data_IF_366140577683
#
_entry.id   IF_366140577683
#
_cell.length_a   1.000
_cell.length_b   1.000
_cell.length_c   1.000
_cell.angle_alpha   90.00
_cell.angle_beta   90.00
_cell.angle_gamma   90.00
#
_symmetry.space_group_name_H-M   'P 1'
#
loop_
_entity.id
_entity.type
_entity.pdbx_description
1 polymer ?
#
# COMPACT_ATOMS: atom_id res chain seq x y z
N UNK A 1 -8.98 -4.74 19.37
CA UNK A 1 -8.35 -4.18 18.30
C UNK A 1 -7.07 -3.81 18.58
N UNK A 2 -5.90 -3.79 18.39
CA UNK A 2 -4.88 -3.35 18.62
C UNK A 2 -4.37 -1.89 17.38
N UNK A 3 -5.08 -0.66 17.75
CA UNK A 3 -4.87 0.40 16.82
C UNK A 3 -3.17 1.06 16.43
N UNK A 4 -2.47 0.47 15.40
CA UNK A 4 -1.70 1.05 15.02
C UNK A 4 -1.27 2.04 14.26
N UNK A 5 -0.52 3.01 14.47
CA UNK A 5 0.13 4.23 13.73
C UNK A 5 1.14 3.91 12.76
N UNK A 6 1.21 4.43 11.86
CA UNK A 6 1.91 4.24 10.62
C UNK A 6 3.12 6.07 11.29
N UNK A 7 4.19 5.87 11.00
CA UNK A 7 4.76 7.47 11.35
C UNK A 7 6.24 7.02 10.06
N UNK A 8 5.94 8.02 9.73
CA UNK A 8 6.97 8.74 8.28
C UNK A 8 8.31 9.69 8.78
N UNK A 9 9.59 9.20 8.63
CA UNK A 9 10.71 10.51 8.70
C UNK A 9 10.71 11.23 7.37
N UNK A 10 10.92 12.50 7.49
CA UNK A 10 10.64 13.95 6.75
C UNK A 10 12.25 13.98 6.39
N UNK A 11 12.81 13.29 7.02
CA UNK A 11 14.22 13.71 6.58
C UNK A 11 14.96 12.16 5.48
N UNK A 12 14.49 11.26 5.68
CA UNK A 12 15.06 9.91 5.45
C UNK A 12 13.65 9.36 4.46
N UNK A 13 12.63 9.43 4.61
CA UNK A 13 11.38 8.77 4.43
C UNK A 13 11.23 7.11 4.79
N UNK A 14 11.81 7.02 5.83
CA UNK A 14 11.91 5.68 6.85
C UNK A 14 10.60 5.69 6.79
N UNK A 15 9.86 4.46 7.36
CA UNK A 15 8.43 4.11 7.60
C UNK A 15 8.65 3.35 9.05
N UNK A 16 7.87 3.71 10.08
CA UNK A 16 7.37 2.60 11.34
C UNK A 16 6.21 2.22 11.76
N UNK A 17 6.08 1.41 12.39
CA UNK A 17 4.46 1.53 12.75
C UNK A 17 4.89 1.08 14.48
N UNK A 18 4.13 1.69 15.20
CA UNK A 18 4.08 1.82 16.78
C UNK A 18 2.52 1.53 16.83
N UNK A 19 2.10 0.82 18.43
CA UNK A 19 0.93 1.16 18.87
C UNK A 19 0.57 2.50 18.94
N UNK A 20 -1.09 2.13 18.92
CA UNK A 20 -1.27 3.91 19.03
C UNK A 20 -1.60 4.22 20.71
N UNK A 21 -2.15 3.10 21.21
CA UNK A 21 -1.95 2.95 23.29
C UNK A 21 -0.59 3.23 23.72
N UNK A 22 0.44 3.29 22.85
CA UNK A 22 2.25 3.82 23.33
C UNK A 22 1.47 5.17 23.25
N UNK A 23 2.44 5.91 23.86
CA UNK A 23 2.48 7.32 24.24
C UNK A 23 4.10 7.58 23.03
N UNK A 24 4.93 6.51 22.79
CA UNK A 24 5.96 6.51 22.35
C UNK A 24 6.64 6.39 20.43
N UNK A 25 5.72 7.68 20.52
CA UNK A 25 6.63 8.17 19.31
C UNK A 25 8.05 7.84 18.51
N UNK A 26 8.21 7.53 17.50
CA UNK A 26 9.45 6.96 17.01
C UNK A 26 10.46 8.16 16.81
N UNK A 27 11.98 7.75 17.07
CA UNK A 27 12.68 9.15 16.68
C UNK A 27 13.41 8.86 15.88
N UNK A 28 13.73 9.56 14.47
CA UNK A 28 14.53 9.07 13.64
C UNK A 28 14.96 10.37 12.39
N UNK A 29 16.15 9.87 12.79
CA UNK A 29 17.10 10.95 11.79
C UNK A 29 17.68 12.22 13.29
N UNK A 30 17.18 12.08 14.79
CA UNK A 30 17.19 13.02 15.75
C UNK A 30 16.31 13.87 16.16
N UNK A 31 15.11 13.27 15.40
CA UNK A 31 13.74 13.95 15.33
C UNK A 31 12.91 13.12 15.30
N UNK A 32 11.37 13.31 15.70
CA UNK A 32 10.68 12.46 16.58
C UNK A 32 9.60 12.41 14.62
N UNK A 33 9.20 11.22 14.69
CA UNK A 33 8.91 11.03 13.33
C UNK A 33 7.50 11.80 13.11
N UNK A 34 6.74 11.52 11.95
CA UNK A 34 5.62 12.65 11.84
C UNK A 34 4.82 11.20 11.35
N UNK A 35 3.89 11.12 12.14
CA UNK A 35 2.19 9.94 12.22
C UNK A 35 1.97 10.40 11.06
N UNK A 36 1.89 9.08 10.32
CA UNK A 36 0.96 9.60 8.81
C UNK A 36 -0.32 8.57 9.03
N UNK A 37 -1.29 9.41 9.15
CA UNK A 37 -2.86 8.67 9.08
C UNK A 37 -2.75 7.66 8.13
N UNK A 38 -3.40 6.43 8.56
CA UNK A 38 -3.68 5.17 8.35
C UNK A 38 -3.89 5.38 6.53
N UNK A 39 -2.53 5.03 5.60
CA UNK A 39 -3.21 5.03 4.04
C UNK A 39 -4.42 3.70 4.17
N UNK A 40 -5.29 4.57 3.52
CA UNK A 40 -6.36 3.83 2.82
C UNK A 40 -6.08 2.64 2.25
N UNK A 41 -6.35 1.42 2.82
CA UNK A 41 -5.98 0.45 2.26
C UNK A 41 -5.56 0.68 0.57
N UNK A 42 -4.82 0.56 -0.20
CA UNK A 42 -4.93 0.55 -1.96
C UNK A 42 -5.81 -0.75 -1.94
N UNK A 43 -7.30 -0.34 -2.29
CA UNK A 43 -8.34 -0.11 -2.95
C UNK A 43 -7.98 -0.47 -4.02
N UNK A 44 -7.48 -2.15 -5.02
CA UNK A 44 -7.31 -1.76 -6.16
C UNK A 44 -8.55 -1.84 -6.73
N UNK A 45 -9.05 -0.59 -7.54
CA UNK A 45 -10.60 -0.50 -8.15
C UNK A 45 -11.37 -1.72 -9.07
N UNK A 46 -12.35 -2.02 -8.11
CA UNK A 46 -12.84 -3.28 -8.96
C UNK A 46 -13.48 -3.20 -10.52
N UNK A 47 -12.58 -2.72 -10.82
CA UNK A 47 -12.33 -2.34 -12.99
C UNK A 47 -12.41 -4.02 -13.31
N UNK A 48 -13.17 -3.85 -14.22
CA UNK A 48 -13.39 -4.79 -15.27
C UNK A 48 -11.75 -5.98 -15.57
N UNK A 49 -10.85 -4.49 -15.41
CA UNK A 49 -9.48 -5.41 -15.97
C UNK A 49 -8.60 -6.07 -14.59
N UNK A 50 -9.45 -6.45 -13.54
CA UNK A 50 -9.49 -7.54 -12.94
C UNK A 50 -10.16 -8.75 -13.07
N UNK A 51 -10.97 -8.70 -13.70
CA UNK A 51 -11.85 -9.89 -13.93
C UNK A 51 -11.62 -11.31 -14.70
N UNK A 52 -10.16 -11.06 -15.18
CA UNK A 52 -9.36 -12.20 -15.77
C UNK A 52 -8.39 -12.55 -14.91
N UNK A 53 -9.19 -12.77 -13.71
CA UNK A 53 -8.84 -14.03 -12.69
C UNK A 53 -9.13 -15.95 -13.46
N UNK A 54 -10.42 -16.00 -13.93
CA UNK A 54 -11.12 -16.77 -14.46
C UNK A 54 -11.00 -17.11 -15.71
N UNK A 55 -10.51 -16.73 -16.50
CA UNK A 55 -10.10 -17.38 -17.99
C UNK A 55 -8.70 -17.40 -18.11
N UNK A 56 -8.12 -18.95 -17.67
CA UNK A 56 -6.79 -19.10 -18.35
C UNK A 56 -6.82 -20.18 -19.43
N UNK A 57 -7.97 -20.01 -20.06
CA UNK A 57 -8.56 -20.97 -21.43
C UNK A 57 -7.79 -20.25 -22.59
N UNK A 58 -8.11 -18.73 -23.00
CA UNK A 58 -7.99 -18.76 -24.65
C UNK A 58 -7.09 -17.50 -24.11
N UNK A 59 -5.82 -17.59 -25.30
CA UNK A 59 -4.99 -16.46 -25.48
C UNK A 59 -5.67 -15.35 -25.92
N UNK A 60 -5.48 -14.06 -25.81
CA UNK A 60 -6.03 -13.13 -26.38
C UNK A 60 -5.85 -13.27 -28.03
N UNK A 61 -6.79 -13.32 -28.50
CA UNK A 61 -6.65 -13.20 -30.16
C UNK A 61 -6.66 -11.57 -30.46
N UNK A 62 -5.14 -11.33 -30.37
CA UNK A 62 -5.30 -10.18 -30.79
C UNK A 62 -5.42 -9.53 -32.41
N UNK A 63 -6.29 -10.15 -32.77
CA UNK A 63 -6.60 -9.27 -34.03
C UNK A 63 -5.48 -9.19 -35.07
N UNK A 64 -4.43 -9.72 -34.70
CA UNK A 64 -3.17 -9.97 -35.84
C UNK A 64 -3.18 -11.05 -36.36
N UNK A 65 -4.20 -11.10 -37.26
CA UNK A 65 -4.03 -12.12 -39.07
C UNK A 65 -2.84 -11.24 -39.69
N UNK A 66 -1.68 -12.65 -39.23
CA UNK A 66 -0.49 -12.40 -39.99
C UNK A 66 -1.13 -13.31 -40.89
N UNK A 67 -0.41 -12.82 -41.97
CA UNK A 67 -0.54 -13.17 -43.66
C UNK A 67 -0.09 -14.79 -43.17
#
# INVERSE_FOLDING_TARGET
MAEQKNYECVDCGNQAQASADGDQVPECCGKQMQEQEPLNVCVAPAGPEHSRFDDLGEPCDDGRSGS
#
